data_IF_045538038668
#
_entry.id   IF_045538038668
#
_cell.length_a   1.000
_cell.length_b   1.000
_cell.length_c   1.000
_cell.angle_alpha   90.00
_cell.angle_beta   90.00
_cell.angle_gamma   90.00
#
_symmetry.space_group_name_H-M   'P 1'
#
loop_
_entity.id
_entity.type
_entity.pdbx_description
1 polymer ?
#
# COMPACT_ATOMS: atom_id res chain seq x y z
N UNK A 1 70.89 9.56 16.73
CA UNK A 1 71.24 8.38 16.29
C UNK A 1 70.05 7.91 15.30
N UNK A 2 70.22 7.85 14.37
CA UNK A 2 69.58 7.15 13.45
C UNK A 2 68.55 6.13 13.26
N UNK A 3 67.83 6.29 12.06
CA UNK A 3 67.46 5.48 11.40
C UNK A 3 67.84 4.76 10.35
N UNK A 4 67.89 3.53 9.54
CA UNK A 4 66.20 3.22 9.17
C UNK A 4 66.66 1.66 8.50
N UNK A 5 65.97 1.46 7.76
CA UNK A 5 65.53 0.16 6.93
C UNK A 5 64.27 -0.65 6.64
N UNK A 6 63.48 -0.53 5.84
CA UNK A 6 63.20 -1.36 4.31
C UNK A 6 63.40 -2.70 4.61
N UNK A 7 62.55 -3.44 3.74
CA UNK A 7 62.54 -3.70 2.65
C UNK A 7 60.93 -4.47 1.95
N UNK A 8 59.97 -3.84 1.14
CA UNK A 8 60.01 -4.54 -0.03
C UNK A 8 60.36 -5.78 -0.56
N UNK A 9 58.85 -6.61 -0.70
CA UNK A 9 59.04 -6.79 -2.10
C UNK A 9 57.62 -7.10 -3.39
N UNK A 10 57.91 -6.72 -4.13
CA UNK A 10 57.22 -6.84 -5.47
C UNK A 10 57.32 -8.22 -5.74
N UNK A 11 56.32 -9.27 -6.76
CA UNK A 11 55.99 -8.69 -7.75
C UNK A 11 54.88 -9.62 -8.39
N UNK A 12 54.01 -9.25 -9.85
CA UNK A 12 53.83 -9.78 -10.69
C UNK A 12 53.33 -11.44 -10.88
N UNK A 13 52.53 -11.50 -11.93
CA UNK A 13 52.60 -12.62 -12.90
C UNK A 13 51.25 -12.34 -13.53
N UNK A 14 51.46 -11.54 -14.81
CA UNK A 14 50.73 -11.51 -15.72
C UNK A 14 49.71 -12.78 -16.76
N UNK A 15 49.03 -12.55 -17.16
CA UNK A 15 48.28 -13.29 -18.54
C UNK A 15 47.19 -13.98 -19.09
N UNK A 16 46.31 -13.44 -19.80
CA UNK A 16 46.44 -13.15 -21.20
C UNK A 16 45.23 -12.78 -21.94
N UNK A 17 45.09 -11.88 -22.60
CA UNK A 17 44.28 -11.55 -24.00
C UNK A 17 43.64 -12.85 -24.66
N UNK A 18 42.09 -12.39 -24.52
CA UNK A 18 41.53 -13.80 -26.16
C UNK A 18 40.67 -12.31 -26.78
N UNK A 19 41.16 -12.36 -27.79
CA UNK A 19 40.85 -11.18 -29.18
C UNK A 19 39.57 -12.27 -29.89
N UNK A 20 38.75 -12.51 -30.08
CA UNK A 20 37.93 -12.51 -31.97
C UNK A 20 36.57 -10.79 -31.97
N UNK A 21 37.23 -10.71 -32.52
CA UNK A 21 36.60 -9.95 -33.86
C UNK A 21 35.60 -10.69 -34.61
N UNK A 22 34.68 -10.11 -34.97
CA UNK A 22 34.30 -9.58 -36.25
C UNK A 22 32.42 -9.47 -36.58
N UNK A 23 31.64 -8.38 -37.20
CA UNK A 23 31.80 -7.80 -38.29
C UNK A 23 30.72 -7.33 -38.47
N UNK A 24 30.51 -5.99 -39.33
CA UNK A 24 30.42 -5.05 -40.17
C UNK A 24 28.79 -4.89 -40.30
N UNK A 25 27.94 -3.93 -40.08
CA UNK A 25 27.32 -3.02 -40.96
C UNK A 25 26.80 -3.55 -42.43
N UNK A 26 24.97 -3.66 -41.92
CA UNK A 26 24.64 -3.26 -43.02
C UNK A 26 23.45 -2.43 -43.30
N UNK A 27 23.08 -1.36 -43.95
CA UNK A 27 22.43 -0.48 -44.15
C UNK A 27 21.00 -0.93 -44.68
N UNK A 28 19.98 -0.61 -44.52
CA UNK A 28 18.58 -0.99 -45.65
C UNK A 28 17.20 -0.69 -44.58
N UNK A 29 17.05 0.83 -45.87
CA UNK A 29 15.80 1.19 -46.27
C UNK A 29 14.69 -0.07 -46.25
N UNK A 30 13.62 0.36 -46.38
CA UNK A 30 12.38 -0.29 -46.98
C UNK A 30 11.56 -1.11 -45.90
N UNK A 31 10.32 -1.46 -46.02
CA UNK A 31 9.24 -0.87 -46.81
C UNK A 31 7.61 -0.98 -46.09
N UNK A 32 7.03 -0.29 -46.26
CA UNK A 32 5.02 -0.67 -45.88
C UNK A 32 4.90 -1.79 -46.71
N UNK A 33 4.25 -2.29 -45.99
CA UNK A 33 3.33 -3.39 -46.76
C UNK A 33 3.11 -4.72 -45.92
N UNK A 34 1.99 -4.90 -44.87
CA UNK A 34 1.62 -6.28 -44.42
C UNK A 34 0.21 -6.37 -45.41
N UNK A 35 0.02 -7.50 -45.69
CA UNK A 35 -1.55 -8.25 -46.05
C UNK A 35 -2.42 -8.79 -45.42
N UNK A 36 -3.98 -8.59 -45.56
CA UNK A 36 -4.51 -9.33 -44.55
C UNK A 36 -4.84 -10.56 -44.19
N UNK A 37 -4.45 -10.97 -43.31
CA UNK A 37 -4.44 -12.55 -42.34
C UNK A 37 -5.96 -12.95 -42.52
N UNK A 38 -6.86 -13.98 -43.28
CA UNK A 38 -7.85 -14.27 -42.91
C UNK A 38 -8.34 -15.20 -41.83
N UNK A 39 -8.79 -14.26 -40.81
CA UNK A 39 -9.61 -14.95 -39.53
C UNK A 39 -11.35 -15.13 -39.82
N UNK A 40 -11.29 -16.34 -40.38
CA UNK A 40 -12.91 -16.62 -40.69
C UNK A 40 -13.59 -16.54 -39.51
N UNK A 41 -14.47 -15.06 -39.58
CA UNK A 41 -15.93 -15.04 -38.68
C UNK A 41 -16.97 -16.04 -39.09
N UNK A 42 -16.87 -17.44 -38.09
CA UNK A 42 -18.16 -17.98 -38.07
C UNK A 42 -19.62 -16.83 -37.52
N UNK A 43 -20.11 -16.53 -38.65
CA UNK A 43 -21.37 -16.29 -38.30
C UNK A 43 -22.24 -17.49 -39.18
N UNK A 44 -22.86 -18.31 -37.84
CA UNK A 44 -24.11 -18.93 -37.93
C UNK A 44 -25.49 -17.85 -38.97
N UNK A 45 -25.99 -18.40 -40.07
CA UNK A 45 -27.12 -18.13 -40.35
C UNK A 45 -28.18 -18.83 -39.83
N UNK A 46 -28.68 -17.91 -38.66
CA UNK A 46 -29.56 -18.38 -37.94
C UNK A 46 -29.68 -17.72 -36.62
N UNK A 47 -30.34 -15.95 -36.66
CA UNK A 47 -30.12 -15.14 -35.72
C UNK A 47 -30.95 -15.67 -33.82
N UNK A 48 -30.49 -16.88 -33.20
CA UNK A 48 -30.92 -17.50 -32.72
C UNK A 48 -29.62 -17.32 -31.44
N UNK A 49 -29.36 -16.35 -30.13
CA UNK A 49 -28.39 -16.63 -29.42
C UNK A 49 -28.83 -17.27 -28.30
N UNK A 50 -27.92 -18.76 -28.66
CA UNK A 50 -27.81 -19.89 -27.59
C UNK A 50 -27.10 -19.17 -26.09
N UNK A 51 -27.71 -19.85 -24.98
CA UNK A 51 -27.73 -19.14 -23.54
C UNK A 51 -26.09 -20.29 -23.69
N UNK A 52 -25.01 -19.35 -23.14
CA UNK A 52 -24.00 -19.81 -22.88
C UNK A 52 -23.78 -20.88 -21.62
N UNK A 53 -24.47 -21.77 -21.57
CA UNK A 53 -24.55 -23.01 -20.08
C UNK A 53 -22.93 -23.39 -20.32
N UNK A 54 -22.26 -22.76 -19.78
CA UNK A 54 -21.06 -23.51 -19.37
C UNK A 54 -20.24 -22.67 -18.33
N UNK A 55 -20.55 -22.67 -16.87
CA UNK A 55 -19.63 -22.40 -16.45
C UNK A 55 -20.17 -23.03 -14.75
N UNK A 56 -20.37 -24.10 -14.56
CA UNK A 56 -20.65 -24.87 -12.69
C UNK A 56 -19.29 -24.69 -12.14
N UNK A 57 -18.77 -22.85 -11.79
CA UNK A 57 -18.31 -22.56 -10.61
C UNK A 57 -18.86 -22.36 -9.86
N UNK A 58 -19.01 -22.97 -8.71
CA UNK A 58 -19.51 -23.55 -7.49
C UNK A 58 -19.28 -21.60 -7.06
N UNK A 59 -20.30 -20.58 -7.38
CA UNK A 59 -20.23 -19.22 -6.69
C UNK A 59 -20.77 -19.59 -5.25
N UNK A 60 -19.63 -19.82 -4.04
CA UNK A 60 -19.86 -19.65 -2.82
C UNK A 60 -21.19 -18.85 -2.35
N UNK A 61 -22.63 -18.80 -2.31
CA UNK A 61 -23.41 -18.00 -2.29
C UNK A 61 -23.02 -17.82 -0.64
N UNK A 62 -22.53 -16.92 -0.78
CA UNK A 62 -22.12 -16.03 0.13
C UNK A 62 -23.19 -14.73 0.81
N UNK A 63 -24.14 -15.69 1.16
CA UNK A 63 -25.70 -14.71 1.83
C UNK A 63 -25.80 -13.31 1.19
N UNK A 64 -26.45 -12.75 0.45
CA UNK A 64 -26.72 -11.06 0.67
C UNK A 64 -27.76 -11.52 2.28
N UNK A 65 -26.63 -11.28 3.03
CA UNK A 65 -27.25 -10.91 4.56
C UNK A 65 -27.53 -9.31 4.26
N UNK A 66 -28.53 -8.96 4.56
CA UNK A 66 -28.45 -7.24 4.33
C UNK A 66 -27.61 -6.97 5.29
N UNK A 67 -26.88 -6.01 4.64
CA UNK A 67 -25.53 -5.18 5.35
C UNK A 67 -25.81 -4.52 6.71
N UNK A 68 -25.96 -5.39 7.45
CA UNK A 68 -26.22 -4.64 9.10
C UNK A 68 -25.80 -3.54 9.44
N UNK A 69 -26.37 -2.81 9.78
CA UNK A 69 -25.93 -1.42 9.98
C UNK A 69 -25.25 -0.78 11.37
N UNK A 70 -23.92 -1.16 10.50
CA UNK A 70 -22.95 -1.34 12.59
C UNK A 70 -22.51 0.01 13.04
N UNK A 71 -23.11 0.13 14.21
CA UNK A 71 -23.24 1.57 14.82
C UNK A 71 -21.77 2.39 14.14
N UNK A 72 -22.81 3.52 13.36
CA UNK A 72 -21.66 4.57 12.91
C UNK A 72 -20.39 5.05 14.25
N UNK A 73 -18.93 4.30 13.67
CA UNK A 73 -17.82 4.77 14.71
C UNK A 73 -17.77 6.14 15.12
N UNK A 74 -17.69 7.16 16.11
CA UNK A 74 -17.66 7.94 16.51
C UNK A 74 -16.37 8.88 15.80
N UNK A 75 -16.62 9.96 15.65
CA UNK A 75 -16.01 10.78 14.99
C UNK A 75 -14.81 11.37 15.74
N UNK A 76 -13.42 11.64 14.83
CA UNK A 76 -12.12 11.55 15.77
C UNK A 76 -12.47 13.12 15.90
N UNK A 77 -12.03 13.95 17.37
CA UNK A 77 -11.95 15.19 16.93
C UNK A 77 -10.67 15.16 16.99
N UNK A 78 -9.83 16.42 16.61
CA UNK A 78 -8.54 16.84 16.08
C UNK A 78 -7.41 16.47 17.01
N UNK A 79 -7.47 16.70 18.08
CA UNK A 79 -6.59 16.63 19.59
C UNK A 79 -7.51 15.80 20.35
N UNK A 80 -8.44 14.96 19.81
CA UNK A 80 -8.45 13.84 20.32
C UNK A 80 -8.10 12.44 20.69
N UNK A 81 -8.67 11.57 21.42
CA UNK A 81 -7.98 10.14 21.51
C UNK A 81 -8.54 9.58 20.55
N UNK A 82 -7.25 8.53 19.84
CA UNK A 82 -7.59 8.06 18.45
C UNK A 82 -7.53 6.63 19.02
N UNK A 83 -8.26 5.73 18.13
CA UNK A 83 -8.42 4.34 17.92
C UNK A 83 -7.48 3.60 17.12
N UNK A 84 -7.06 2.69 17.37
CA UNK A 84 -6.37 1.89 16.69
C UNK A 84 -6.88 0.92 16.02
N UNK A 85 -6.50 0.18 14.55
CA UNK A 85 -7.41 -0.54 14.23
C UNK A 85 -6.56 -1.43 13.38
N UNK A 86 -7.12 -3.38 13.79
CA UNK A 86 -6.42 -3.97 12.96
C UNK A 86 -7.20 -5.06 12.35
N UNK A 87 -6.81 -5.35 10.69
CA UNK A 87 -7.45 -6.13 10.02
C UNK A 87 -6.96 -7.81 10.86
N UNK A 88 -7.95 -8.31 10.02
CA UNK A 88 -7.64 -9.95 11.07
C UNK A 88 -8.49 -10.78 9.88
N UNK A 89 -8.18 -12.09 9.27
CA UNK A 89 -9.05 -13.02 8.94
C UNK A 89 -10.46 -12.55 9.20
N UNK A 90 -11.70 -12.83 8.50
CA UNK A 90 -13.14 -13.27 8.75
C UNK A 90 -13.25 -13.91 9.42
N UNK A 91 -13.88 -14.24 10.92
CA UNK A 91 -13.92 -15.18 11.73
C UNK A 91 -12.57 -15.62 13.40
N UNK A 92 -11.88 -14.35 12.87
CA UNK A 92 -10.80 -14.39 13.85
C UNK A 92 -10.55 -13.19 14.76
N UNK A 93 -12.23 -12.49 14.55
CA UNK A 93 -11.99 -11.12 15.59
C UNK A 93 -11.75 -11.22 16.79
N UNK A 94 -12.44 -12.48 17.68
CA UNK A 94 -12.54 -12.66 19.06
C UNK A 94 -11.32 -13.02 19.69
N UNK A 95 -10.35 -14.31 18.71
CA UNK A 95 -9.19 -14.69 18.87
C UNK A 95 -8.30 -12.99 19.14
N UNK A 96 -8.44 -11.94 17.82
CA UNK A 96 -7.66 -10.84 17.93
C UNK A 96 -8.04 -10.09 19.06
N UNK A 97 -9.02 -10.07 19.50
CA UNK A 97 -9.21 -9.37 20.27
C UNK A 97 -8.74 -9.65 21.90
N UNK A 98 -9.02 -11.01 21.97
CA UNK A 98 -8.51 -11.64 23.17
C UNK A 98 -6.51 -11.62 23.44
N UNK A 99 -6.13 -11.72 22.16
CA UNK A 99 -4.76 -11.46 21.86
C UNK A 99 -3.95 -9.68 22.00
N UNK A 100 -4.98 -9.20 22.04
CA UNK A 100 -4.45 -7.62 21.98
C UNK A 100 -4.74 -7.00 23.60
N UNK A 101 -5.52 -8.16 24.41
CA UNK A 101 -5.22 -8.22 25.68
C UNK A 101 -6.70 -7.85 26.26
N UNK A 102 -7.03 -8.30 28.01
CA UNK A 102 -8.58 -7.97 28.60
C UNK A 102 -8.32 -6.92 29.11
N UNK A 103 -7.04 -5.57 29.00
CA UNK A 103 -6.89 -4.67 29.41
C UNK A 103 -7.61 -3.40 28.66
N UNK A 104 -8.24 -3.72 27.63
CA UNK A 104 -8.03 -3.11 26.44
C UNK A 104 -9.57 -3.07 25.58
N UNK A 105 -10.65 -1.78 25.57
CA UNK A 105 -11.88 -2.08 25.26
C UNK A 105 -11.81 -2.36 23.60
N UNK A 106 -11.67 -3.31 23.25
CA UNK A 106 -11.98 -3.75 21.89
C UNK A 106 -13.22 -3.89 21.28
N UNK A 107 -13.61 -3.58 19.90
CA UNK A 107 -15.04 -4.07 19.24
C UNK A 107 -14.93 -4.63 17.64
N UNK A 108 -15.57 -5.16 17.84
CA UNK A 108 -15.60 -5.77 15.99
C UNK A 108 -16.52 -5.32 15.15
N UNK A 109 -16.12 -3.77 14.40
CA UNK A 109 -17.27 -2.86 13.79
C UNK A 109 -17.59 -3.80 12.45
N UNK A 110 -16.50 -4.27 11.87
CA UNK A 110 -16.80 -4.79 10.48
C UNK A 110 -16.03 -6.58 10.41
N UNK A 111 -16.76 -7.11 9.88
CA UNK A 111 -16.22 -8.39 9.81
C UNK A 111 -14.53 -8.63 9.24
N UNK A 112 -13.64 -8.76 9.82
CA UNK A 112 -12.25 -9.18 9.48
C UNK A 112 -11.49 -7.64 10.41
N UNK A 113 -12.53 -6.82 11.08
CA UNK A 113 -11.82 -5.66 11.40
C UNK A 113 -11.94 -5.67 13.46
N UNK A 114 -11.09 -5.94 13.86
CA UNK A 114 -10.92 -4.91 15.44
C UNK A 114 -11.09 -3.74 15.19
N UNK A 115 -11.43 -2.20 15.88
CA UNK A 115 -11.07 -1.64 16.60
C UNK A 115 -10.68 -1.94 18.20
N UNK A 116 -9.80 -0.67 18.66
CA UNK A 116 -9.37 -0.80 20.16
C UNK A 116 -9.35 0.92 20.21
N UNK A 117 -10.17 1.02 21.36
CA UNK A 117 -10.25 2.17 21.95
C UNK A 117 -8.94 2.79 22.25
N UNK A 118 -8.72 3.84 22.13
CA UNK A 118 -7.32 5.40 23.00
C UNK A 118 -7.27 4.85 24.22
N UNK A 119 -6.23 4.57 24.88
CA UNK A 119 -5.93 4.96 26.35
C UNK A 119 -6.03 3.23 26.97
N UNK A 120 -5.64 2.28 25.80
CA UNK A 120 -5.55 0.59 26.17
C UNK A 120 -4.24 0.07 25.71
N UNK A 121 -3.38 0.07 27.08
CA UNK A 121 -2.40 -0.88 26.59
C UNK A 121 -2.31 -1.66 25.68
N UNK A 122 -1.88 -1.84 24.82
CA UNK A 122 -1.78 -3.29 23.95
C UNK A 122 -0.82 -4.22 24.67
N UNK A 123 -1.23 -5.07 25.10
CA UNK A 123 0.18 -6.44 25.47
C UNK A 123 0.98 -6.81 24.67
N UNK A 124 0.13 -6.70 23.54
CA UNK A 124 1.49 -7.66 22.15
C UNK A 124 1.59 -6.04 21.62
N UNK A 125 2.66 -6.25 21.34
CA UNK A 125 3.29 -5.35 20.65
C UNK A 125 3.35 -5.03 19.17
N UNK A 126 3.25 -6.89 18.50
CA UNK A 126 2.65 -7.40 17.50
C UNK A 126 1.72 -8.44 17.46
N UNK A 127 0.23 -8.53 17.37
CA UNK A 127 -0.78 -9.88 17.14
C UNK A 127 -0.72 -10.30 16.04
N UNK A 128 -0.50 -11.87 16.70
CA UNK A 128 0.06 -12.69 15.61
C UNK A 128 -1.49 -12.78 14.52
N UNK A 129 -2.61 -12.38 15.12
CA UNK A 129 -4.00 -12.57 14.55
C UNK A 129 -4.25 -11.56 13.44
N UNK A 130 -3.49 -10.23 13.58
CA UNK A 130 -3.81 -9.28 12.96
C UNK A 130 -2.95 -9.28 11.27
N UNK A 131 -3.69 -9.09 10.46
CA UNK A 131 -3.20 -9.15 9.08
C UNK A 131 -2.76 -7.83 8.88
N UNK A 132 -2.71 -6.54 9.27
CA UNK A 132 -2.55 -5.11 9.47
C UNK A 132 -3.15 -4.46 9.99
N UNK A 133 -2.20 -2.98 10.87
CA UNK A 133 -2.52 -2.88 12.04
C UNK A 133 -2.60 -0.87 11.23
N UNK A 134 -3.57 -0.71 11.86
CA UNK A 134 -3.83 0.73 11.70
C UNK A 134 -3.72 1.84 12.83
N UNK A 135 -2.60 2.33 13.26
CA UNK A 135 -2.72 2.51 14.41
C UNK A 135 -2.75 4.58 14.75
N UNK A 136 -3.55 4.94 15.60
CA UNK A 136 -4.32 5.94 15.63
C UNK A 136 -4.29 6.70 14.60
N UNK A 137 -5.83 6.02 14.31
CA UNK A 137 -6.96 6.13 13.05
C UNK A 137 -7.31 7.60 13.72
N UNK A 138 -7.77 8.16 12.93
CA UNK A 138 -8.38 9.41 12.81
C UNK A 138 -9.63 8.94 12.33
N UNK A 139 -10.98 9.32 12.31
CA UNK A 139 -12.20 8.81 11.85
C UNK A 139 -12.97 9.99 11.13
N UNK A 140 -13.94 10.42 10.16
CA UNK A 140 -13.62 11.16 9.45
C UNK A 140 -14.87 10.80 8.60
N UNK A 141 -15.61 11.54 8.25
CA UNK A 141 -16.65 11.77 6.98
C UNK A 141 -17.01 13.06 6.15
N UNK A 142 -17.64 12.09 4.90
CA UNK A 142 -17.58 13.37 3.80
C UNK A 142 -18.80 12.36 2.96
N UNK A 143 -19.18 13.32 1.66
CA UNK A 143 -20.08 13.15 1.32
C UNK A 143 -19.67 12.35 -0.25
N UNK A 144 -18.36 13.39 -0.92
CA UNK A 144 -17.69 13.22 -1.90
C UNK A 144 -16.55 12.46 -1.80
N UNK A 145 -15.71 12.22 -2.96
CA UNK A 145 -14.43 12.06 -2.54
C UNK A 145 -13.18 12.95 -2.25
N UNK A 146 -13.79 14.30 -2.75
CA UNK A 146 -13.05 15.70 -2.27
C UNK A 146 -13.19 15.72 -1.11
N UNK A 147 -14.19 15.49 -0.56
CA UNK A 147 -14.77 16.05 0.94
C UNK A 147 -14.05 15.22 1.81
N UNK A 148 -14.20 14.47 1.71
CA UNK A 148 -13.47 12.84 2.38
C UNK A 148 -11.87 12.94 2.57
N UNK A 149 -11.32 13.28 1.18
CA UNK A 149 -9.78 14.02 0.96
C UNK A 149 -9.32 14.90 1.61
N UNK A 150 -10.26 15.96 1.74
CA UNK A 150 -9.98 17.29 2.46
C UNK A 150 -10.09 17.02 4.04
N UNK A 151 -10.96 16.52 4.63
CA UNK A 151 -11.14 15.72 6.08
C UNK A 151 -10.14 15.43 6.18
N UNK A 152 -9.59 14.14 5.46
CA UNK A 152 -8.48 12.98 6.34
C UNK A 152 -7.40 14.31 6.14
N UNK A 153 -7.07 15.09 5.03
CA UNK A 153 -6.22 15.64 5.35
C UNK A 153 -5.81 17.03 6.39
N UNK A 154 -6.95 17.78 6.55
CA UNK A 154 -7.10 18.61 7.76
C UNK A 154 -7.18 17.85 9.07
N UNK A 155 -7.53 17.13 9.34
CA UNK A 155 -7.35 15.99 10.69
C UNK A 155 -5.81 15.13 10.31
N UNK A 156 -5.45 14.81 9.64
CA UNK A 156 -4.28 14.55 10.09
C UNK A 156 -3.16 15.09 10.06
N UNK A 157 -2.67 16.51 9.20
CA UNK A 157 -1.16 17.51 9.27
C UNK A 157 -2.55 18.76 9.20
N UNK A 158 -2.00 18.75 10.74
CA UNK A 158 -2.23 20.43 11.40
C UNK A 158 -0.49 20.71 10.81
N UNK A 159 -1.04 22.28 10.31
CA UNK A 159 0.15 23.27 10.26
C UNK A 159 0.68 23.15 11.73
N UNK A 160 2.16 23.05 11.53
CA UNK A 160 3.01 23.07 12.91
C UNK A 160 2.93 21.45 13.39
N UNK A 161 2.60 20.81 13.16
CA UNK A 161 2.44 18.83 13.81
C UNK A 161 4.18 18.85 13.51
N UNK A 162 4.67 17.96 14.22
CA UNK A 162 5.73 17.32 14.13
C UNK A 162 6.06 16.69 13.28
N UNK A 163 4.75 15.71 13.32
CA UNK A 163 4.52 14.75 11.91
C UNK A 163 4.82 15.64 10.40
N UNK A 164 4.02 16.93 10.50
CA UNK A 164 4.06 17.94 9.38
C UNK A 164 5.80 18.39 9.12
N UNK A 165 6.37 18.77 10.24
CA UNK A 165 7.87 18.83 9.90
C UNK A 165 8.50 17.89 9.36
N UNK A 166 8.39 17.17 9.91
CA UNK A 166 9.27 15.64 9.68
C UNK A 166 8.93 15.00 7.98
N UNK A 167 7.70 15.41 7.56
CA UNK A 167 6.94 14.59 6.50
C UNK A 167 7.79 15.85 4.99
N UNK A 168 7.71 17.22 5.79
CA UNK A 168 8.45 18.02 4.94
C UNK A 168 9.97 17.68 4.65
N UNK A 169 10.23 17.51 5.64
CA UNK A 169 12.26 17.22 5.67
C UNK A 169 12.07 16.10 4.81
N UNK A 170 10.66 14.56 4.58
CA UNK A 170 11.42 13.47 4.23
C UNK A 170 11.33 13.41 2.77
N UNK A 171 12.69 12.40 2.07
CA UNK A 171 12.79 12.41 0.90
C UNK A 171 11.79 12.67 -0.18
N UNK A 172 12.06 12.95 -1.60
CA UNK A 172 11.01 12.66 -2.25
C UNK A 172 10.92 11.13 -3.11
N UNK A 173 9.56 11.18 -2.76
CA UNK A 173 8.85 9.64 -3.01
C UNK A 173 9.02 8.61 -2.03
N UNK A 174 9.12 8.99 -1.37
CA UNK A 174 9.02 8.09 0.25
C UNK A 174 8.11 7.82 1.14
N UNK A 175 6.45 8.85 0.53
CA UNK A 175 4.89 8.41 1.18
C UNK A 175 4.85 7.77 0.24
N UNK A 176 4.27 6.52 0.81
CA UNK A 176 2.82 5.17 0.17
C UNK A 176 1.52 5.73 1.13
N UNK A 177 0.65 5.91 0.04
CA UNK A 177 -0.61 5.39 0.03
C UNK A 177 -1.43 4.09 -0.07
N UNK A 178 -2.15 3.77 0.50
CA UNK A 178 -2.56 2.49 0.97
C UNK A 178 -4.26 2.74 1.22
N UNK A 179 -4.89 2.10 -0.19
CA UNK A 179 -6.07 1.95 -0.36
C UNK A 179 -6.92 0.74 0.71
N UNK A 180 -7.60 0.91 1.34
CA UNK A 180 -8.04 -0.40 1.83
C UNK A 180 -9.60 -0.50 2.35
N UNK A 181 -10.16 -1.51 2.10
CA UNK A 181 -11.58 -1.79 2.90
C UNK A 181 -11.71 -2.93 3.46
N UNK A 182 -12.61 -2.97 4.19
CA UNK A 182 -12.88 -4.15 4.55
C UNK A 182 -12.96 -5.41 4.33
N UNK A 183 -14.16 -5.69 2.95
CA UNK A 183 -14.41 -6.59 2.01
C UNK A 183 -12.86 -7.33 1.93
N UNK A 184 -12.16 -6.68 2.06
CA UNK A 184 -10.35 -7.22 1.61
C UNK A 184 -10.18 -8.02 2.87
N UNK A 185 -10.68 -8.54 3.97
CA UNK A 185 -10.52 -9.29 4.92
C UNK A 185 -11.30 -10.09 5.27
N UNK A 186 -12.52 -10.37 4.02
CA UNK A 186 -13.45 -11.18 3.56
C UNK A 186 -12.68 -11.90 2.44
N UNK A 187 -11.32 -12.24 1.88
CA UNK A 187 -11.21 -12.41 0.96
C UNK A 187 -11.40 -12.25 -0.52
N UNK A 188 -12.69 -11.11 -0.51
CA UNK A 188 -13.35 -10.69 -1.76
C UNK A 188 -11.87 -9.91 -2.69
N UNK A 189 -11.97 -11.00 -3.88
CA UNK A 189 -10.79 -10.63 -5.12
C UNK A 189 -11.24 -9.01 -5.87
N UNK A 190 -12.77 -8.64 -5.32
CA UNK A 190 -12.68 -7.34 -6.29
C UNK A 190 -14.04 -6.90 -5.18
N UNK A 191 -13.41 -6.12 -4.04
CA UNK A 191 -14.36 -5.12 -3.15
C UNK A 191 -14.58 -4.08 -3.73
N UNK A 192 -15.92 -3.65 -3.70
CA UNK A 192 -17.09 -3.23 -4.08
C UNK A 192 -16.86 -1.30 -3.76
N UNK A 193 -16.12 -1.15 -2.65
CA UNK A 193 -16.08 0.06 -2.10
C UNK A 193 -13.97 0.18 -2.35
N UNK A 194 -13.58 -0.48 -3.41
CA UNK A 194 -12.09 -0.27 -3.47
C UNK A 194 -11.82 0.82 -4.82
N UNK A 195 -12.29 0.67 -5.62
CA UNK A 195 -12.43 1.69 -6.57
C UNK A 195 -12.71 3.48 -5.97
N UNK A 196 -13.73 3.65 -4.76
CA UNK A 196 -13.80 4.64 -4.64
C UNK A 196 -13.09 5.07 -3.89
N UNK A 197 -12.29 4.21 -2.85
CA UNK A 197 -11.09 4.88 -1.89
C UNK A 197 -9.84 4.75 -2.42
N UNK A 198 -9.57 4.16 -3.90
CA UNK A 198 -8.58 4.39 -4.47
C UNK A 198 -8.44 5.56 -5.37
N UNK A 199 -9.71 6.28 -5.38
CA UNK A 199 -9.82 7.55 -6.30
C UNK A 199 -9.45 8.59 -4.99
N UNK A 200 -9.89 8.59 -3.62
CA UNK A 200 -9.74 9.14 -2.08
C UNK A 200 -8.22 9.08 -2.17
N UNK A 201 -7.58 7.83 -2.02
CA UNK A 201 -5.96 8.29 -2.04
C UNK A 201 -5.79 9.02 -3.34
N UNK A 202 -6.26 9.16 -4.57
CA UNK A 202 -5.29 9.74 -5.58
C UNK A 202 -5.46 11.16 -5.11
N UNK A 203 -6.61 11.80 -5.01
CA UNK A 203 -7.00 13.11 -4.64
C UNK A 203 -5.99 13.58 -3.18
N UNK A 204 -6.02 12.39 -2.33
CA UNK A 204 -5.03 12.76 -1.19
C UNK A 204 -3.81 13.03 -1.86
N UNK A 205 -3.30 12.43 -2.65
CA UNK A 205 -1.98 12.64 -2.84
C UNK A 205 -1.78 13.30 -3.93
N UNK A 206 -2.95 14.35 -4.90
CA UNK A 206 -2.80 15.77 -5.42
C UNK A 206 -2.55 16.80 -4.60
N UNK A 207 -3.57 16.27 -3.06
CA UNK A 207 -3.40 17.98 -2.17
C UNK A 207 -1.38 17.57 -1.33
N UNK A 208 -1.15 16.09 -1.09
CA UNK A 208 -0.21 16.26 0.00
C UNK A 208 0.94 16.52 -1.13
N UNK A 209 1.22 16.31 -2.46
CA UNK A 209 2.01 16.49 -3.58
C UNK A 209 2.48 18.15 -3.70
N UNK A 210 1.43 19.05 -3.19
CA UNK A 210 1.69 20.32 -3.45
C UNK A 210 2.97 20.79 -2.35
N UNK A 211 2.98 20.23 -1.17
CA UNK A 211 3.09 20.77 0.15
C UNK A 211 4.05 19.64 0.68
N UNK A 212 4.28 18.71 -0.14
CA UNK A 212 5.14 17.61 0.55
C UNK A 212 6.07 17.06 -0.39
N UNK A 213 7.27 17.40 -0.22
CA UNK A 213 7.88 16.71 -1.06
C UNK A 213 8.09 14.47 -1.38
N UNK A 214 7.59 14.31 0.01
CA UNK A 214 7.89 13.15 0.24
C UNK A 214 6.33 12.54 -0.64
N UNK A 215 5.38 12.93 -0.67
CA UNK A 215 4.59 12.52 -1.50
C UNK A 215 4.42 12.70 -3.35
N UNK A 216 5.56 13.48 -3.56
CA UNK A 216 6.07 13.64 -5.52
C UNK A 216 6.56 12.63 -5.74
N UNK A 217 6.24 12.20 -7.03
CA UNK A 217 7.16 10.50 -7.76
C UNK A 217 8.62 10.96 -7.67
N UNK A 218 9.13 10.14 -7.15
CA UNK A 218 11.30 10.08 -7.21
C UNK A 218 11.25 10.60 -8.73
N UNK A 219 12.31 11.65 -9.04
CA UNK A 219 13.17 11.42 -10.48
C UNK A 219 13.41 10.22 -10.76
N UNK A 220 12.68 9.67 -12.21
CA UNK A 220 13.67 8.58 -12.70
C UNK A 220 15.38 8.92 -13.07
N UNK A 221 15.96 9.01 -12.39
CA UNK A 221 17.69 9.01 -13.07
C UNK A 221 18.12 7.38 -12.99
N UNK A 222 18.90 7.36 -14.70
CA UNK A 222 19.63 6.23 -14.80
C UNK A 222 20.91 6.08 -14.20
N UNK A 223 21.00 6.76 -13.08
CA UNK A 223 22.27 7.14 -12.49
C UNK A 223 22.71 6.11 -11.45
N UNK A 224 23.82 5.73 -12.10
CA UNK A 224 24.75 4.80 -10.55
C UNK A 224 24.57 4.80 -8.91
N UNK A 225 24.23 3.72 -8.79
CA UNK A 225 25.16 3.56 -7.43
C UNK A 225 25.23 4.39 -6.03
N UNK A 226 24.44 5.34 -5.72
CA UNK A 226 24.73 5.79 -4.60
C UNK A 226 23.39 6.20 -3.73
N UNK A 227 23.03 5.20 -3.37
CA UNK A 227 21.50 5.36 -2.57
C UNK A 227 22.14 6.06 -0.96
N UNK A 228 22.20 7.40 -0.97
CA UNK A 228 21.80 7.87 0.14
C UNK A 228 20.62 8.04 0.61
N UNK A 229 20.09 7.79 1.47
CA UNK A 229 18.85 7.84 2.33
C UNK A 229 17.17 6.48 1.81
N UNK A 230 17.71 4.92 1.65
CA UNK A 230 16.64 4.48 1.85
C UNK A 230 15.72 4.09 2.84
N UNK A 231 16.08 4.57 3.95
CA UNK A 231 15.62 4.29 5.45
C UNK A 231 14.40 4.91 5.44
N UNK A 232 14.07 6.21 5.38
CA UNK A 232 12.92 7.06 5.81
C UNK A 232 11.54 6.46 4.77
N UNK A 233 10.74 6.07 5.45
CA UNK A 233 9.63 5.67 4.58
C UNK A 233 8.20 5.91 5.80
N UNK A 234 7.47 6.67 4.94
CA UNK A 234 6.04 7.28 5.57
C UNK A 234 4.63 6.47 4.77
N UNK A 235 3.77 5.83 5.38
CA UNK A 235 2.76 5.29 5.05
C UNK A 235 1.65 5.48 5.32
N UNK A 236 0.56 6.64 4.67
CA UNK A 236 -0.74 6.66 4.80
C UNK A 236 -1.65 5.57 4.19
N UNK A 237 -2.32 5.05 5.59
CA UNK A 237 -3.13 3.93 5.09
C UNK A 237 -4.58 4.73 5.45
N UNK A 238 -5.42 4.51 4.07
CA UNK A 238 -6.47 5.56 4.25
C UNK A 238 -7.88 3.95 4.19
N UNK A 239 -8.61 3.97 4.99
CA UNK A 239 -9.74 2.53 4.62
C UNK A 239 -11.52 3.37 4.52
N UNK A 240 -12.12 3.00 3.39
CA UNK A 240 -13.24 3.16 3.41
C UNK A 240 -14.04 2.09 4.26
N UNK A 241 -14.61 2.52 5.58
CA UNK A 241 -15.51 1.41 6.06
C UNK A 241 -16.99 1.84 5.60
N UNK A 242 -17.42 2.64 4.65
CA UNK A 242 -18.45 3.00 4.47
C UNK A 242 -18.57 3.80 3.38
N UNK A 243 -19.61 4.04 2.23
CA UNK A 243 -19.75 5.62 1.34
C UNK A 243 -18.95 6.73 2.06
N UNK A 244 -19.43 7.02 2.98
CA UNK A 244 -19.30 8.52 4.03
C UNK A 244 -18.00 8.30 5.09
N UNK A 245 -17.77 6.87 5.22
CA UNK A 245 -17.08 6.60 6.20
C UNK A 245 -15.70 6.77 6.28
N UNK A 246 -14.81 7.24 6.60
CA UNK A 246 -13.34 7.15 6.26
C UNK A 246 -12.40 7.16 7.67
N UNK A 247 -11.49 5.53 7.55
CA UNK A 247 -10.62 5.98 8.88
C UNK A 247 -9.00 6.12 8.40
N UNK A 248 -8.39 6.59 8.63
CA UNK A 248 -6.89 7.19 7.85
C UNK A 248 -5.83 7.18 9.17
N UNK A 249 -4.33 6.57 8.80
CA UNK A 249 -3.53 6.75 9.55
C UNK A 249 -2.43 7.27 8.78
N UNK A 250 -1.58 7.86 9.48
CA UNK A 250 0.02 8.48 9.01
C UNK A 250 0.67 8.06 10.05
N UNK A 251 1.94 7.21 9.78
CA UNK A 251 2.81 5.97 10.31
C UNK A 251 4.27 6.73 9.50
N UNK A 252 5.37 6.96 9.98
CA UNK A 252 6.89 6.85 10.07
C UNK A 252 7.11 5.59 10.19
N UNK A 253 7.31 4.55 9.22
CA UNK A 253 7.93 3.13 8.97
C UNK A 253 9.55 3.51 9.69
N UNK A 254 9.60 2.63 10.67
CA UNK A 254 11.14 2.59 11.36
C UNK A 254 12.13 2.13 10.86
N UNK A 255 12.14 0.68 10.05
CA UNK A 255 12.65 -0.24 9.95
C UNK A 255 12.39 -0.76 7.89
N UNK A 256 13.36 -1.06 7.63
CA UNK A 256 13.32 -1.23 6.16
C UNK A 256 14.23 -2.67 5.86
N UNK A 257 14.15 -3.87 6.35
CA UNK A 257 15.44 -4.84 6.26
C UNK A 257 14.28 -6.26 7.09
N UNK A 258 14.62 -7.44 6.60
CA UNK A 258 14.48 -8.86 6.86
C UNK A 258 14.54 -8.95 8.53
N UNK A 259 14.05 -9.18 9.42
CA UNK A 259 13.69 -9.43 10.90
C UNK A 259 12.70 -8.62 11.16
N UNK A 260 11.94 -9.04 12.17
CA UNK A 260 10.89 -9.12 13.39
C UNK A 260 9.80 -7.47 13.08
N UNK A 261 10.20 -6.53 12.48
CA UNK A 261 9.65 -5.42 11.94
C UNK A 261 9.34 -5.42 10.28
N UNK A 262 10.10 -6.54 9.67
CA UNK A 262 10.03 -6.77 7.80
C UNK A 262 8.57 -6.99 7.59
N UNK A 263 7.46 -6.64 7.65
CA UNK A 263 5.98 -6.96 7.19
C UNK A 263 5.14 -6.05 7.45
N UNK A 264 5.01 -4.38 6.68
CA UNK A 264 4.33 -3.84 6.77
C UNK A 264 4.79 -2.37 5.77
N UNK A 265 4.63 -1.97 4.68
CA UNK A 265 3.68 -2.93 3.76
C UNK A 265 5.05 -3.11 2.57
N UNK A 266 4.66 -4.09 1.77
CA UNK A 266 5.27 -4.01 0.24
C UNK A 266 5.09 -2.83 -0.58
N UNK A 267 6.13 -2.16 -0.89
CA UNK A 267 6.36 -0.91 -1.51
C UNK A 267 6.20 -1.71 -2.94
N UNK A 268 5.89 -2.51 -3.32
CA UNK A 268 5.73 -3.29 -4.95
C UNK A 268 4.52 -3.47 -4.55
N UNK A 269 3.92 -4.41 -3.92
CA UNK A 269 2.43 -5.09 -3.73
C UNK A 269 1.64 -4.28 -2.22
N UNK A 270 0.93 -3.17 -2.49
CA UNK A 270 0.28 -2.64 -1.26
C UNK A 270 -0.62 -3.18 -0.87
N UNK A 271 -1.33 -4.78 -1.01
CA UNK A 271 -2.59 -5.45 -1.16
C UNK A 271 -1.93 -6.51 -0.77
N UNK A 272 -0.49 -7.29 -0.75
CA UNK A 272 -0.86 -8.80 -0.64
C UNK A 272 -0.08 -8.92 -2.47
#
# INVERSE_FOLDING_TARGET
KMAPFSVLFSTFLLATSNNRRRSSSSNSQQTNNSPPSTGRGRYDRGGTKKPNTNNNRKQDVYNDAPDVLHPIPELTSRNGPRPSYYTCRHTYEDTLIAEIGSNCVASSPYPGLVRVEPGSSISALDPVYALQSIPNGIVTTGESIKSIAKAVHAALLEEDSATCTKLRAAPRGSLAIHALVPGMCKGQTKPLMLPRTTKIAEELRGLLSKSYPAARKKPTTNDDGTSTSENERWLLQIMLQSPTICVASLVQCQHVGPGYDAYWPNWIHPLG
#
